data_IF_657192523576
#
_entry.id   IF_657192523576
#
_cell.length_a   1.000
_cell.length_b   1.000
_cell.length_c   1.000
_cell.angle_alpha   90.00
_cell.angle_beta   90.00
_cell.angle_gamma   90.00
#
_symmetry.space_group_name_H-M   'P 1'
#
loop_
_entity.id
_entity.type
_entity.pdbx_description
1 polymer ?
#
# COMPACT_ATOMS: atom_id res chain seq x y z
N UNK A 1 -4.93 13.99 9.98
CA UNK A 1 -6.23 13.57 9.53
C UNK A 1 -7.33 14.35 9.54
N UNK A 2 -8.17 14.30 8.57
CA UNK A 2 -9.25 15.37 7.42
C UNK A 2 -10.12 15.21 9.03
N UNK A 3 -10.06 14.42 10.47
CA UNK A 3 -11.63 14.47 11.11
C UNK A 3 -10.75 14.52 12.41
N UNK A 4 -11.75 14.34 13.65
CA UNK A 4 -10.96 13.95 14.81
C UNK A 4 -11.16 12.71 15.48
N UNK A 5 -10.38 12.42 15.98
CA UNK A 5 -10.87 11.16 16.95
C UNK A 5 -11.72 10.83 17.67
N UNK A 6 -13.07 9.96 16.73
CA UNK A 6 -14.48 9.88 18.24
C UNK A 6 -14.11 8.25 18.66
N UNK A 7 -13.77 7.72 19.78
CA UNK A 7 -14.07 6.48 20.40
C UNK A 7 -14.82 5.63 20.45
N UNK A 8 -16.54 6.33 20.38
CA UNK A 8 -17.46 6.27 20.21
C UNK A 8 -18.25 5.36 18.61
N UNK A 9 -17.34 5.95 17.78
CA UNK A 9 -17.87 6.20 16.40
C UNK A 9 -17.87 4.46 15.86
N UNK A 10 -19.13 3.93 14.96
CA UNK A 10 -19.26 2.59 14.66
C UNK A 10 -19.05 3.31 13.05
N UNK A 11 -18.66 1.79 12.33
CA UNK A 11 -18.79 1.88 10.66
C UNK A 11 -18.83 0.05 10.17
N UNK A 12 -20.61 -0.19 10.75
CA UNK A 12 -20.89 -1.74 10.87
C UNK A 12 -21.15 -1.57 9.06
N UNK A 13 -21.00 -1.06 8.30
CA UNK A 13 -21.43 -1.29 6.74
C UNK A 13 -19.13 -1.71 6.52
N UNK A 14 -18.39 -0.96 7.46
CA UNK A 14 -17.23 -1.18 6.59
C UNK A 14 -16.73 -2.22 7.26
N UNK A 15 -16.91 -2.78 8.65
CA UNK A 15 -16.89 -4.35 9.13
C UNK A 15 -17.73 -5.55 8.01
N UNK A 16 -18.57 -5.33 7.34
CA UNK A 16 -19.45 -6.13 6.85
C UNK A 16 -18.70 -6.06 5.17
N UNK A 17 -18.37 -5.40 4.97
CA UNK A 17 -17.35 -5.40 3.80
C UNK A 17 -16.47 -6.11 4.03
N UNK A 18 -15.65 -5.94 4.80
CA UNK A 18 -14.42 -6.62 5.13
C UNK A 18 -14.51 -7.96 5.47
N UNK A 19 -15.57 -8.19 6.16
CA UNK A 19 -15.53 -9.59 6.34
C UNK A 19 -16.13 -10.35 4.72
N UNK A 20 -17.18 -9.85 3.94
CA UNK A 20 -17.26 -10.50 2.48
C UNK A 20 -16.08 -10.30 1.55
N UNK A 21 -15.12 -9.33 1.62
CA UNK A 21 -14.42 -9.36 0.61
C UNK A 21 -12.94 -9.94 1.17
N UNK A 22 -12.99 -10.16 2.68
CA UNK A 22 -12.06 -11.14 3.50
C UNK A 22 -12.30 -12.17 4.18
N UNK A 23 -13.01 -13.17 3.90
CA UNK A 23 -13.59 -14.11 4.77
C UNK A 23 -12.71 -14.90 5.87
N UNK A 24 -11.21 -14.63 6.01
CA UNK A 24 -10.39 -15.86 6.79
C UNK A 24 -10.53 -14.07 7.79
N UNK A 25 -10.84 -15.05 9.29
CA UNK A 25 -10.53 -14.07 10.54
C UNK A 25 -9.42 -13.25 10.38
N UNK A 26 -8.32 -14.09 10.27
CA UNK A 26 -6.72 -13.16 10.26
C UNK A 26 -6.42 -12.27 9.40
N UNK A 27 -6.79 -12.29 8.00
CA UNK A 27 -6.79 -11.28 7.28
C UNK A 27 -8.11 -10.16 7.61
N UNK A 28 -8.87 -10.17 8.26
CA UNK A 28 -9.69 -8.95 8.50
C UNK A 28 -9.13 -8.36 9.70
N UNK A 29 -8.11 -9.07 10.47
CA UNK A 29 -7.39 -8.73 12.10
C UNK A 29 -6.43 -8.09 11.13
N UNK A 30 -5.66 -8.06 10.17
CA UNK A 30 -4.38 -7.89 9.44
C UNK A 30 -4.92 -6.57 8.71
N UNK A 31 -5.77 -6.25 8.25
CA UNK A 31 -6.15 -5.08 7.30
C UNK A 31 -5.81 -3.62 8.79
N UNK A 32 -6.74 -3.58 9.75
CA UNK A 32 -6.61 -2.48 10.41
C UNK A 32 -5.17 -2.60 10.99
N UNK A 33 -4.60 -3.12 11.51
CA UNK A 33 -3.45 -3.57 11.79
C UNK A 33 -2.48 -2.66 10.85
N UNK A 34 -2.51 -3.10 9.25
CA UNK A 34 -1.50 -2.68 8.46
C UNK A 34 -1.68 -1.09 8.03
N UNK A 35 -3.06 -0.92 8.12
CA UNK A 35 -3.70 0.57 8.25
C UNK A 35 -3.05 1.56 9.28
N UNK A 36 -2.68 1.03 10.60
CA UNK A 36 -2.66 1.67 11.98
C UNK A 36 -0.83 2.23 11.74
N UNK A 37 0.15 1.46 11.11
CA UNK A 37 0.88 1.77 11.27
C UNK A 37 1.42 3.00 10.28
N UNK A 38 1.02 3.95 9.10
CA UNK A 38 1.44 4.75 8.75
C UNK A 38 0.67 5.82 9.47
N UNK A 39 -0.43 5.79 10.74
CA UNK A 39 -1.05 6.64 11.28
C UNK A 39 -0.25 7.16 12.61
N UNK A 40 0.28 5.96 13.04
CA UNK A 40 1.12 6.09 14.00
C UNK A 40 2.37 6.45 13.92
N UNK A 41 2.89 6.41 12.46
CA UNK A 41 4.15 7.18 12.20
C UNK A 41 5.32 6.22 12.47
N UNK A 42 4.97 4.92 12.55
CA UNK A 42 5.52 3.58 12.74
C UNK A 42 6.24 3.04 11.25
N UNK A 43 7.48 2.88 10.53
CA UNK A 43 8.16 2.06 9.88
C UNK A 43 8.24 0.60 9.73
N UNK A 44 6.78 -0.16 9.12
CA UNK A 44 7.19 -1.75 9.00
C UNK A 44 8.26 -2.19 8.20
N UNK A 45 9.09 -3.09 8.63
CA UNK A 45 9.81 -3.24 7.49
C UNK A 45 8.85 -5.03 6.47
N UNK A 46 7.82 -4.25 6.10
CA UNK A 46 7.18 -4.97 5.11
C UNK A 46 6.46 -3.94 4.06
N UNK A 47 6.26 -4.86 2.92
CA UNK A 47 5.38 -4.74 1.99
C UNK A 47 4.44 -5.21 1.68
N UNK A 48 2.76 -4.49 2.29
CA UNK A 48 1.99 -4.88 2.35
C UNK A 48 1.59 -4.97 0.28
N UNK A 49 1.07 -6.48 0.08
CA UNK A 49 0.65 -6.96 -1.46
C UNK A 49 -0.51 -7.31 -1.45
N UNK A 50 -1.44 -6.60 -1.65
CA UNK A 50 -2.77 -6.86 -2.40
C UNK A 50 -2.96 -7.62 -3.25
N UNK A 51 -3.11 -9.21 -3.35
CA UNK A 51 -3.22 -9.56 -4.68
C UNK A 51 -4.46 -10.15 -4.86
N UNK A 52 -5.11 -10.48 -6.44
CA UNK A 52 -6.51 -10.71 -6.27
C UNK A 52 -6.93 -10.65 -7.52
N UNK A 53 -7.63 -11.60 -8.26
CA UNK A 53 -7.86 -11.56 -9.84
C UNK A 53 -8.75 -10.78 -10.08
N UNK A 54 -9.48 -9.76 -9.87
CA UNK A 54 -10.03 -8.15 -9.93
C UNK A 54 -11.63 -8.92 -9.32
N UNK A 55 -12.96 -7.58 -9.40
CA UNK A 55 -13.96 -7.68 -8.64
C UNK A 55 -13.79 -8.71 -7.37
N UNK A 56 -12.68 -8.26 -6.43
CA UNK A 56 -12.58 -8.63 -5.17
C UNK A 56 -12.79 -7.37 -4.05
N UNK A 57 -13.09 -5.90 -4.59
CA UNK A 57 -12.92 -5.17 -3.73
C UNK A 57 -11.85 -4.43 -3.17
N UNK A 58 -10.83 -5.02 -3.46
CA UNK A 58 -9.33 -4.25 -3.52
C UNK A 58 -9.41 -2.97 -3.63
N UNK A 59 -10.40 -2.08 -5.12
CA UNK A 59 -9.83 -1.14 -5.60
C UNK A 59 -10.99 0.03 -4.58
N UNK A 60 -12.09 -0.49 -4.06
CA UNK A 60 -13.29 0.32 -3.03
C UNK A 60 -12.46 0.15 -1.95
N UNK A 61 -11.79 -0.50 -1.00
CA UNK A 61 -11.07 -0.75 -0.15
C UNK A 61 -9.59 0.34 0.03
N UNK A 62 -8.95 0.34 -1.38
CA UNK A 62 -7.78 1.48 -1.42
C UNK A 62 -8.23 2.69 -1.70
N UNK A 63 -9.55 2.90 -2.19
CA UNK A 63 -10.23 4.49 -2.27
C UNK A 63 -10.81 4.88 -1.16
N UNK A 64 -11.04 4.16 -0.14
CA UNK A 64 -11.67 3.90 1.00
C UNK A 64 -11.18 4.21 2.33
N UNK A 65 -9.48 3.66 2.15
CA UNK A 65 -7.94 3.93 2.52
C UNK A 65 -7.99 5.25 2.78
N UNK A 66 -7.87 5.70 1.21
CA UNK A 66 -7.68 7.19 0.79
C UNK A 66 -8.36 8.26 1.26
N UNK A 67 -9.31 7.68 1.24
CA UNK A 67 -10.65 9.00 1.51
C UNK A 67 -10.30 8.99 3.45
N UNK A 68 -10.18 8.11 3.81
CA UNK A 68 -10.04 8.12 5.60
C UNK A 68 -8.80 8.71 5.60
N UNK A 69 -7.34 8.18 5.19
CA UNK A 69 -6.10 9.38 5.53
C UNK A 69 -6.22 10.70 5.25
N UNK A 70 -6.95 10.92 4.05
CA UNK A 70 -7.04 11.93 3.35
C UNK A 70 -6.03 12.06 2.28
N UNK A 71 -6.89 12.52 1.08
CA UNK A 71 -5.95 12.35 -0.40
C UNK A 71 -4.96 13.14 -0.22
N UNK A 72 -4.46 13.94 0.44
CA UNK A 72 -3.28 15.37 0.41
C UNK A 72 -2.07 14.43 1.00
N UNK A 73 -2.57 13.33 1.96
CA UNK A 73 -1.89 12.32 2.64
C UNK A 73 -1.20 11.37 2.04
N UNK A 74 -1.94 11.02 0.76
CA UNK A 74 -1.47 9.67 0.09
C UNK A 74 -0.80 10.30 -1.11
N UNK A 75 -0.28 9.01 -1.43
CA UNK A 75 0.91 9.35 -2.61
C UNK A 75 0.58 8.19 -3.59
N UNK A 76 0.79 8.53 -4.95
CA UNK A 76 0.07 7.38 -5.94
C UNK A 76 1.63 7.32 -6.65
N UNK A 77 2.71 7.06 -5.96
CA UNK A 77 4.10 6.46 -6.59
C UNK A 77 4.10 5.21 -7.60
N UNK A 78 4.22 5.09 -8.84
CA UNK A 78 4.96 3.74 -9.09
C UNK A 78 5.39 3.00 -8.85
N UNK A 79 5.38 1.75 -8.16
CA UNK A 79 6.50 0.68 -7.35
C UNK A 79 8.15 0.25 -8.39
N UNK A 80 7.70 0.90 -10.10
CA UNK A 80 8.94 1.25 -10.85
C UNK A 80 9.83 2.14 -10.71
N UNK A 81 9.07 3.12 -10.15
CA UNK A 81 9.90 4.73 -10.22
C UNK A 81 10.69 4.06 -8.80
N UNK A 82 10.10 3.40 -7.34
CA UNK A 82 10.46 3.56 -6.56
C UNK A 82 12.06 2.17 -6.73
N UNK A 83 11.59 1.66 -7.45
CA UNK A 83 13.04 0.74 -8.26
C UNK A 83 13.80 1.15 -8.81
N UNK A 84 13.62 1.91 -9.87
CA UNK A 84 14.23 2.95 -10.73
C UNK A 84 15.12 4.06 -9.93
N UNK A 85 15.07 4.09 -8.47
CA UNK A 85 15.45 5.15 -7.51
C UNK A 85 15.26 6.78 -7.97
N UNK A 86 14.04 6.73 -8.74
CA UNK A 86 13.58 8.28 -9.83
C UNK A 86 13.45 9.62 -8.36
N UNK A 87 14.33 10.29 -8.30
CA UNK A 87 14.14 11.25 -7.18
C UNK A 87 13.59 12.07 -7.36
N UNK A 88 12.70 12.39 -8.85
CA UNK A 88 11.81 13.28 -8.88
C UNK A 88 10.39 12.70 -8.87
N UNK A 89 10.01 11.47 -8.76
CA UNK A 89 8.94 10.63 -8.71
C UNK A 89 8.62 10.27 -6.92
N UNK A 90 10.07 10.00 -5.95
CA UNK A 90 9.79 10.08 -5.48
C UNK A 90 9.99 11.31 -3.90
N UNK A 91 10.63 12.42 -4.57
CA UNK A 91 9.94 13.57 -3.96
C UNK A 91 8.34 13.72 -3.76
N UNK A 92 7.43 13.50 -4.75
CA UNK A 92 5.82 13.59 -4.60
C UNK A 92 6.02 12.93 -3.40
N UNK A 93 7.03 11.78 -2.65
CA UNK A 93 6.12 10.92 -1.59
C UNK A 93 6.43 11.61 0.07
N UNK A 94 7.50 12.41 -0.21
CA UNK A 94 7.65 13.22 1.28
C UNK A 94 6.67 13.52 1.32
N UNK A 95 6.61 13.42 3.34
CA UNK A 95 5.56 14.04 4.13
C UNK A 95 4.36 13.62 3.48
N UNK A 96 4.20 12.46 3.22
CA UNK A 96 2.96 11.24 2.95
C UNK A 96 2.52 10.36 4.08
N UNK A 97 1.34 10.00 4.27
CA UNK A 97 1.19 9.02 5.16
C UNK A 97 1.38 7.90 4.35
N UNK A 98 0.99 7.23 3.39
CA UNK A 98 0.98 5.98 2.51
C UNK A 98 1.30 6.55 1.09
N UNK A 99 1.30 5.42 0.42
CA UNK A 99 2.25 5.38 -1.04
C UNK A 99 0.73 4.09 -1.25
N UNK A 100 0.20 4.67 -2.11
CA UNK A 100 -1.02 3.22 -2.84
C UNK A 100 -0.41 3.34 -4.11
N UNK A 101 -0.25 2.09 -4.60
CA UNK A 101 0.23 1.98 -6.33
C UNK A 101 -0.58 0.43 -6.64
N UNK A 102 -1.14 0.31 -7.82
CA UNK A 102 -1.86 -0.69 -8.29
C UNK A 102 -1.23 -0.58 -9.36
N UNK A 103 -0.50 -1.99 -9.81
CA UNK A 103 0.02 -2.05 -11.03
C UNK A 103 -0.27 -3.61 -11.71
N UNK A 104 0.26 -3.47 -13.40
CA UNK A 104 0.67 -4.61 -13.68
C UNK A 104 1.55 -5.19 -13.30
N UNK A 105 2.13 -6.47 -12.96
CA UNK A 105 3.11 -6.94 -12.66
C UNK A 105 4.26 -6.45 -12.80
N UNK A 106 5.26 -6.20 -12.09
CA UNK A 106 6.69 -5.62 -11.87
C UNK A 106 7.71 -6.43 -11.92
N UNK A 107 8.60 -6.42 -12.88
CA UNK A 107 9.58 -7.34 -13.66
C UNK A 107 10.57 -6.46 -12.25
N UNK A 108 10.92 -7.51 -11.31
CA UNK A 108 12.48 -6.92 -9.67
C UNK A 108 13.37 -7.70 -10.70
N UNK A 109 14.33 -6.48 -11.13
CA UNK A 109 15.66 -7.67 -11.50
C UNK A 109 16.58 -7.59 -10.56
N UNK A 110 16.62 -6.87 -10.14
CA UNK A 110 17.65 -5.55 -8.89
C UNK A 110 16.41 -5.65 -7.21
N UNK A 111 16.29 -6.04 -6.49
CA UNK A 111 15.58 -6.11 -5.22
C UNK A 111 16.66 -5.35 -4.51
N UNK A 112 17.57 -5.23 -4.54
CA UNK A 112 18.41 -4.02 -3.35
C UNK A 112 17.79 -2.84 -3.17
N UNK A 113 17.19 -1.72 -4.30
CA UNK A 113 16.37 -0.92 -4.01
C UNK A 113 15.33 -0.86 -3.11
N UNK A 114 14.47 -2.40 -3.67
CA UNK A 114 13.08 -2.38 -3.11
C UNK A 114 13.43 -2.56 -1.33
N UNK A 115 14.51 -3.24 -1.33
CA UNK A 115 15.04 -3.96 0.30
C UNK A 115 15.32 -2.63 0.84
N UNK A 116 16.20 -1.98 0.40
CA UNK A 116 16.33 -0.05 1.06
C UNK A 116 15.41 0.21 1.16
N UNK A 117 14.15 0.17 0.41
CA UNK A 117 13.28 1.19 0.98
C UNK A 117 12.03 0.39 1.81
N UNK A 118 11.83 -0.66 1.73
CA UNK A 118 11.51 -1.30 2.88
C UNK A 118 11.84 -1.33 4.12
N UNK A 119 12.91 -1.41 4.34
CA UNK A 119 13.84 -1.47 5.59
C UNK A 119 13.79 0.05 5.63
N UNK A 120 13.81 1.23 5.17
CA UNK A 120 13.52 2.56 5.52
C UNK A 120 14.86 3.55 5.40
N UNK A 121 16.12 2.53 4.66
CA UNK A 121 17.35 3.56 4.25
C UNK A 121 16.77 4.57 3.81
N UNK A 122 18.26 5.06 3.69
CA UNK A 122 17.87 6.56 3.03
C UNK A 122 17.51 6.70 1.24
N UNK A 123 16.65 6.87 0.84
CA UNK A 123 16.76 7.21 -0.86
C UNK A 123 17.43 8.72 -1.18
N UNK A 124 17.88 8.67 -2.59
CA UNK A 124 18.32 10.36 -3.15
C UNK A 124 16.72 10.77 -3.66
N UNK A 125 16.56 11.49 -3.02
CA UNK A 125 15.33 12.62 -3.35
C UNK A 125 16.21 13.85 -4.37
N UNK A 126 15.30 14.08 -5.02
CA UNK A 126 15.17 15.46 -6.12
C UNK A 126 14.32 16.05 -6.72
N UNK A 127 14.79 17.30 -6.27
CA UNK A 127 13.77 18.67 -6.84
C UNK A 127 14.21 19.21 -7.59
N UNK A 128 13.16 19.36 -8.68
CA UNK A 128 13.41 20.78 -9.46
C UNK A 128 14.38 21.82 -9.36
N UNK A 129 15.80 22.15 -10.04
CA UNK A 129 16.44 23.13 -9.63
C UNK A 129 17.00 23.45 -8.22
N UNK A 130 17.33 22.16 -7.58
CA UNK A 130 17.73 22.16 -6.70
C UNK A 130 19.05 20.59 -6.58
N UNK A 131 19.82 21.02 -5.50
CA UNK A 131 20.78 19.51 -5.76
C UNK A 131 20.01 18.38 -5.14
N UNK A 132 20.25 17.20 -5.19
CA UNK A 132 19.49 15.76 -5.04
C UNK A 132 20.24 15.85 -3.45
N UNK A 133 19.31 15.49 -2.72
CA UNK A 133 19.77 15.25 -1.02
C UNK A 133 19.38 13.79 -0.79
N UNK A 134 20.03 12.98 0.15
CA UNK A 134 19.49 11.68 0.83
C UNK A 134 18.03 12.33 1.88
N UNK A 135 17.05 11.45 1.87
CA UNK A 135 15.97 11.22 2.21
C UNK A 135 14.68 9.93 3.40
N UNK A 136 14.57 9.98 4.61
CA UNK A 136 14.46 8.95 5.28
C UNK A 136 12.53 9.01 5.13
N UNK A 137 12.47 10.25 4.88
CA UNK A 137 10.92 10.78 5.02
C UNK A 137 10.09 10.15 3.99
N UNK A 138 9.76 9.03 3.61
CA UNK A 138 9.08 8.52 2.74
C UNK A 138 7.78 7.71 3.28
N UNK A 139 6.68 7.72 2.60
CA UNK A 139 5.64 6.46 3.59
C UNK A 139 6.04 5.18 3.20
N UNK A 140 5.48 4.40 3.97
CA UNK A 140 5.21 2.92 3.69
C UNK A 140 4.22 3.54 2.14
N UNK A 141 4.25 1.99 1.53
CA UNK A 141 3.96 1.15 0.12
C UNK A 141 2.68 0.51 0.57
N UNK A 142 1.37 0.49 0.03
CA UNK A 142 0.46 -0.64 -0.40
C UNK A 142 0.93 -0.64 -1.77
N UNK A 143 0.76 -2.05 -2.19
CA UNK A 143 0.97 -2.29 -3.62
C UNK A 143 -0.27 -3.56 -3.73
N UNK A 144 -0.97 -3.05 -4.32
CA UNK A 144 -2.02 -3.59 -5.40
C UNK A 144 -1.67 -4.48 -6.62
N UNK A 145 -1.94 -5.92 -7.43
CA UNK A 145 -2.19 -6.43 -8.28
C UNK A 145 -2.76 -7.45 -8.26
N UNK A 146 -2.64 -8.15 -10.05
CA UNK A 146 -3.45 -9.48 -10.24
C UNK A 146 -2.92 -10.37 -9.63
N UNK A 147 -1.37 -10.36 -9.98
CA UNK A 147 -0.13 -11.15 -9.68
C UNK A 147 0.77 -11.14 -9.04
N UNK A 148 1.63 -12.43 -8.76
CA UNK A 148 3.02 -11.86 -7.88
C UNK A 148 3.57 -11.37 -8.70
N UNK A 149 4.84 -10.83 -7.76
CA UNK A 149 5.74 -9.68 -8.01
C UNK A 149 6.36 -11.42 -9.38
N UNK A 150 6.90 -10.99 -10.09
CA UNK A 150 8.25 -11.25 -10.87
C UNK A 150 9.50 -11.29 -9.99
N UNK A 151 10.50 -11.90 -9.79
CA UNK A 151 11.76 -11.39 -9.54
C UNK A 151 12.64 -12.54 -9.35
N UNK A 152 13.85 -12.09 -9.95
CA UNK A 152 14.66 -13.33 -9.97
C UNK A 152 15.49 -12.78 -8.44
N UNK A 153 15.31 -12.50 -7.79
CA UNK A 153 15.61 -13.00 -6.12
C UNK A 153 14.94 -13.56 -5.26
N UNK A 154 15.37 -14.46 -5.39
CA UNK A 154 14.85 -16.14 -4.86
C UNK A 154 15.32 -16.21 -3.22
N UNK A 155 16.04 -15.12 -2.60
CA UNK A 155 16.63 -15.49 -1.21
C UNK A 155 15.05 -14.87 -0.19
N UNK A 156 15.37 -15.76 1.09
CA UNK A 156 14.49 -15.45 1.99
C UNK A 156 14.24 -14.07 2.58
N UNK A 157 15.38 -13.07 2.74
CA UNK A 157 15.32 -11.93 2.70
C UNK A 157 14.50 -10.62 1.85
N UNK A 158 14.02 -11.48 1.00
CA UNK A 158 13.24 -10.28 -0.17
C UNK A 158 11.57 -11.02 0.15
N UNK A 159 11.96 -12.33 0.40
CA UNK A 159 10.35 -12.48 0.53
C UNK A 159 10.26 -12.42 2.13
N UNK A 160 10.59 -12.75 3.13
CA UNK A 160 10.41 -11.72 4.40
C UNK A 160 9.71 -10.20 4.23
N UNK A 161 9.85 -9.57 3.19
CA UNK A 161 9.60 -8.57 3.57
C UNK A 161 8.35 -8.20 2.83
N UNK A 162 7.82 -9.31 1.97
CA UNK A 162 6.52 -9.06 1.33
C UNK A 162 5.62 -9.76 2.38
N UNK A 163 4.20 -8.77 2.86
CA UNK A 163 3.40 -8.70 3.62
C UNK A 163 1.92 -9.27 2.63
N UNK A 164 2.22 -10.49 1.92
CA UNK A 164 0.80 -10.83 1.03
C UNK A 164 -0.18 -10.89 1.99
N UNK A 165 -1.51 -10.07 1.26
CA UNK A 165 -2.78 -10.54 1.34
C UNK A 165 -3.33 -10.77 -0.03
N UNK A 166 -3.99 -11.96 0.16
CA UNK A 166 -4.90 -12.59 -1.22
C UNK A 166 -6.30 -11.84 -0.54
N UNK A 167 -6.83 -11.70 -1.89
CA UNK A 167 -8.25 -11.26 -2.54
C UNK A 167 -8.60 -12.24 -3.32
N UNK A 168 -9.47 -13.65 -2.57
CA UNK A 168 -9.65 -14.89 -3.24
C UNK A 168 -10.85 -15.38 -3.14
N UNK A 169 -11.77 -14.08 -2.32
CA UNK A 169 -13.05 -13.45 -2.99
C UNK A 169 -13.43 -13.00 -4.16
N UNK A 170 -14.17 -13.91 -4.53
CA UNK A 170 -15.13 -12.49 -6.57
C UNK A 170 -16.40 -12.14 -5.92
N UNK A 171 -16.56 -10.68 -6.00
CA UNK A 171 -17.30 -10.82 -5.73
C UNK A 171 -19.09 -10.80 -6.76
N UNK A 172 -20.07 -11.71 -6.54
CA UNK A 172 -21.20 -11.86 -7.63
C UNK A 172 -21.63 -10.38 -8.29
N UNK A 173 -22.08 -10.66 -9.08
CA UNK A 173 -22.68 -9.57 -9.80
C UNK A 173 -24.10 -8.92 -9.03
N UNK A 174 -25.01 -10.23 -8.42
CA UNK A 174 -25.96 -9.69 -7.58
C UNK A 174 -25.89 -8.50 -6.55
N UNK A 175 -24.20 -8.70 -6.14
CA UNK A 175 -23.67 -7.87 -4.38
C UNK A 175 -22.83 -6.61 -5.28
N UNK A 176 -22.98 -6.62 -6.57
CA UNK A 176 -22.43 -4.95 -6.84
C UNK A 176 -23.11 -3.97 -6.27
N UNK A 177 -22.44 -3.39 -5.29
CA UNK A 177 -23.07 -2.18 -4.83
C UNK A 177 -22.58 -0.73 -5.93
N UNK A 178 -23.00 -0.21 -6.38
CA UNK A 178 -22.38 1.08 -7.26
C UNK A 178 -22.30 2.21 -6.62
N UNK A 179 -22.55 2.23 -5.17
CA UNK A 179 -22.77 3.29 -4.52
C UNK A 179 -21.87 2.72 -2.90
N UNK A 180 -21.33 1.98 -3.24
CA UNK A 180 -20.18 1.65 -2.05
C UNK A 180 -18.78 2.95 -2.00
N UNK A 181 -18.43 3.39 -2.89
CA UNK A 181 -17.52 4.29 -3.32
C UNK A 181 -17.63 5.76 -2.58
#
# INVERSE_FOLDING_TARGET
LPYNYDPDARCPKWINFINEILPEEDLQKLIPEVLAYPIANIHLEKLPYFQGFGRNGKSVLLEVISNVLGKNNVSNVPLANILKNDGLALQQMENKLINITAESIPTISDSSVLKAYISGEALMIKKLYHDSYSSTNYPQTILASNHLPQSNDYSKGFYDRLLLIPFNYTIPDSKINPNLK
#
